data_IF_525733043024
#
_entry.id   IF_525733043024
#
_cell.length_a   1.000
_cell.length_b   1.000
_cell.length_c   1.000
_cell.angle_alpha   90.00
_cell.angle_beta   90.00
_cell.angle_gamma   90.00
#
_symmetry.space_group_name_H-M   'P 1'
#
loop_
_entity.id
_entity.type
_entity.pdbx_description
1 polymer ?
#
# COMPACT_ATOMS: atom_id res chain seq x y z
N UNK A 1 -1.70 -17.71 -3.34
CA UNK A 1 -1.79 -18.07 -1.95
C UNK A 1 -2.43 -17.40 -1.22
N UNK A 2 -3.01 -17.92 0.04
CA UNK A 2 -4.42 -17.09 0.47
C UNK A 2 -3.72 -15.63 1.34
N UNK A 3 -2.46 -15.92 1.67
CA UNK A 3 -1.38 -14.81 2.51
C UNK A 3 -2.01 -13.88 1.51
N UNK A 4 -1.36 -13.63 0.63
CA UNK A 4 -0.90 -11.94 -0.39
C UNK A 4 -2.55 -11.54 -0.50
N UNK A 5 -3.76 -11.78 -0.87
CA UNK A 5 -5.19 -11.93 -0.33
C UNK A 5 -5.49 -11.00 0.31
N UNK A 6 -4.93 -11.26 1.67
CA UNK A 6 -5.55 -10.77 2.72
C UNK A 6 -4.50 -9.79 2.76
N UNK A 7 -3.45 -9.66 2.83
CA UNK A 7 -2.56 -8.62 2.89
C UNK A 7 -3.09 -7.55 2.22
N UNK A 8 -2.95 -7.59 0.91
CA UNK A 8 -3.89 -7.04 -0.29
C UNK A 8 -4.89 -5.90 0.44
N UNK A 9 -5.86 -6.69 0.41
CA UNK A 9 -7.57 -6.22 0.99
C UNK A 9 -6.92 -5.15 2.23
N UNK A 10 -6.52 -5.68 3.11
CA UNK A 10 -6.14 -4.96 4.28
C UNK A 10 -6.31 -3.84 4.48
N UNK A 11 -4.70 -3.65 3.04
CA UNK A 11 -4.30 -2.39 2.94
C UNK A 11 -4.99 -1.38 2.20
N UNK A 12 -6.07 -1.78 1.17
CA UNK A 12 -6.82 -1.50 0.35
C UNK A 12 -8.07 -1.08 1.29
N UNK A 13 -8.47 -1.63 2.10
CA UNK A 13 -9.08 -1.26 3.38
C UNK A 13 -9.10 -0.14 4.47
N UNK A 14 -7.89 -0.08 4.81
CA UNK A 14 -6.97 0.76 5.77
C UNK A 14 -7.31 1.87 4.68
N UNK A 15 -6.70 1.93 3.46
CA UNK A 15 -6.49 3.43 2.92
C UNK A 15 -7.79 3.76 2.54
N UNK A 16 -9.23 2.75 2.41
CA UNK A 16 -9.75 3.59 1.73
C UNK A 16 -10.98 3.86 3.42
N UNK A 17 -10.84 3.64 4.30
CA UNK A 17 -11.10 4.46 5.61
C UNK A 17 -10.79 5.20 5.66
N UNK A 18 -9.19 5.64 5.71
CA UNK A 18 -8.68 6.66 6.02
C UNK A 18 -9.04 8.10 4.99
N UNK A 19 -9.39 7.44 3.54
CA UNK A 19 -9.79 8.41 2.57
C UNK A 19 -11.38 8.71 3.26
N UNK A 20 -12.03 7.53 3.64
CA UNK A 20 -13.37 7.90 4.05
C UNK A 20 -13.19 9.15 5.41
N UNK A 21 -12.77 9.24 6.58
CA UNK A 21 -12.25 9.52 7.95
C UNK A 21 -11.77 11.15 7.24
N UNK A 22 -10.83 11.08 6.19
CA UNK A 22 -11.07 12.43 5.90
C UNK A 22 -12.00 13.47 5.32
N UNK A 23 -12.51 12.64 4.37
CA UNK A 23 -13.65 13.52 3.85
C UNK A 23 -14.50 13.59 5.73
N UNK A 24 -14.82 12.81 5.92
CA UNK A 24 -15.65 12.77 7.02
C UNK A 24 -14.99 14.25 8.28
N UNK A 25 -14.04 13.99 8.42
CA UNK A 25 -13.27 15.12 9.40
C UNK A 25 -13.71 16.57 8.71
N UNK A 26 -13.44 16.80 7.44
CA UNK A 26 -13.49 17.85 6.68
C UNK A 26 -14.96 18.27 6.44
N UNK A 27 -16.01 16.69 5.99
CA UNK A 27 -17.40 17.65 5.82
C UNK A 27 -17.54 18.51 7.56
N UNK A 28 -17.62 17.67 8.65
CA UNK A 28 -18.14 17.69 9.78
C UNK A 28 -17.42 19.31 10.18
N UNK A 29 -16.22 19.69 9.62
CA UNK A 29 -15.42 21.06 10.31
C UNK A 29 -16.38 21.85 9.69
N UNK A 30 -16.27 21.98 7.89
CA UNK A 30 -17.42 22.58 7.07
C UNK A 30 -18.56 22.48 7.57
N UNK A 31 -19.48 21.67 8.28
CA UNK A 31 -20.68 21.90 8.66
C UNK A 31 -21.02 22.67 9.99
N UNK A 32 -19.81 22.02 10.55
CA UNK A 32 -19.97 23.30 11.65
C UNK A 32 -19.75 24.90 11.74
N UNK A 33 -19.06 24.81 10.89
CA UNK A 33 -19.20 26.56 10.54
C UNK A 33 -20.34 27.31 9.95
N UNK A 34 -20.95 26.58 9.34
CA UNK A 34 -22.14 26.94 8.86
C UNK A 34 -23.14 27.84 9.56
N UNK A 35 -23.77 28.82 9.16
CA UNK A 35 -24.77 29.58 9.76
C UNK A 35 -25.79 28.50 9.92
N UNK A 36 -26.45 28.54 10.94
CA UNK A 36 -27.52 27.55 10.89
C UNK A 36 -28.96 28.48 11.04
N UNK A 37 -29.94 28.29 10.24
CA UNK A 37 -31.05 29.08 9.48
C UNK A 37 -31.84 29.25 10.99
N UNK A 38 -31.86 28.91 12.44
CA UNK A 38 -32.55 28.80 13.29
C UNK A 38 -32.56 29.72 14.54
N UNK A 39 -31.15 30.32 14.54
CA UNK A 39 -30.58 31.23 15.76
C UNK A 39 -31.71 32.71 15.26
N UNK A 40 -33.08 32.79 15.21
CA UNK A 40 -33.79 33.87 16.14
C UNK A 40 -34.53 33.04 17.48
N UNK A 41 -34.09 34.26 17.90
CA UNK A 41 -34.58 34.25 19.89
C UNK A 41 -33.53 33.76 20.69
N UNK A 42 -32.94 34.67 21.23
CA UNK A 42 -31.79 34.96 22.24
C UNK A 42 -31.39 36.43 22.09
N UNK A 43 -31.60 37.47 22.74
CA UNK A 43 -31.62 38.56 23.00
C UNK A 43 -30.42 38.91 24.24
N UNK A 44 -29.44 37.99 24.37
CA UNK A 44 -28.20 38.69 25.00
C UNK A 44 -26.75 39.15 23.82
N UNK A 45 -26.26 40.39 24.94
CA UNK A 45 -25.20 40.75 24.10
C UNK A 45 -24.35 39.58 24.09
N UNK A 46 -23.93 39.66 22.78
CA UNK A 46 -23.39 38.16 22.74
C UNK A 46 -21.46 39.04 22.27
N UNK A 47 -21.20 39.04 23.55
CA UNK A 47 -19.39 39.41 23.30
C UNK A 47 -18.28 38.80 22.01
N UNK A 48 -17.36 39.41 21.11
CA UNK A 48 -16.77 38.45 20.48
C UNK A 48 -16.09 36.72 20.70
N UNK A 49 -15.78 36.97 22.29
CA UNK A 49 -15.40 36.16 22.56
C UNK A 49 -16.04 34.77 22.83
N UNK A 50 -17.54 35.49 23.51
CA UNK A 50 -18.46 33.98 23.30
C UNK A 50 -18.83 33.53 22.28
N UNK A 51 -19.24 34.33 20.71
CA UNK A 51 -19.25 33.38 19.39
C UNK A 51 -18.42 32.70 19.26
N UNK A 52 -16.74 33.51 19.08
CA UNK A 52 -15.56 32.04 19.24
C UNK A 52 -15.31 30.92 19.59
N UNK A 53 -15.95 31.03 21.34
CA UNK A 53 -15.59 29.90 22.12
C UNK A 53 -16.73 28.78 21.74
N UNK A 54 -18.13 29.20 21.30
CA UNK A 54 -19.33 28.67 20.81
C UNK A 54 -19.03 27.91 19.61
N UNK A 55 -18.27 28.68 18.13
CA UNK A 55 -17.77 27.88 17.26
C UNK A 55 -17.03 26.81 17.71
N UNK A 56 -15.89 27.43 18.32
CA UNK A 56 -14.74 25.95 19.01
C UNK A 56 -15.22 25.24 19.46
N UNK A 57 -16.37 24.93 20.20
CA UNK A 57 -17.59 23.55 20.72
C UNK A 57 -18.07 22.97 19.95
N UNK A 58 -18.52 24.02 18.68
CA UNK A 58 -19.26 23.18 18.07
C UNK A 58 -18.14 21.89 16.62
N UNK A 59 -16.97 22.69 16.46
CA UNK A 59 -15.80 22.40 16.09
C UNK A 59 -15.29 21.17 16.24
N UNK A 60 -15.56 21.07 17.69
CA UNK A 60 -14.68 20.11 18.51
C UNK A 60 -16.01 18.85 18.70
N UNK A 61 -16.60 19.17 19.16
CA UNK A 61 -18.04 17.87 18.98
C UNK A 61 -18.41 17.44 17.94
N UNK A 62 -17.59 18.26 16.41
CA UNK A 62 -18.01 17.58 15.21
C UNK A 62 -16.95 16.78 15.04
N UNK A 63 -15.28 17.03 15.29
CA UNK A 63 -14.32 16.22 15.06
C UNK A 63 -14.37 15.09 15.91
N UNK A 64 -14.59 15.40 16.82
CA UNK A 64 -13.99 14.06 17.56
C UNK A 64 -14.29 13.07 17.88
N UNK A 65 -15.29 12.33 17.09
CA UNK A 65 -15.62 11.28 16.95
C UNK A 65 -14.73 10.87 15.89
N UNK A 66 -14.65 11.16 13.97
CA UNK A 66 -14.07 11.12 13.59
C UNK A 66 -12.02 11.31 13.61
N UNK A 67 -11.99 12.10 14.98
CA UNK A 67 -10.73 12.06 15.19
C UNK A 67 -10.53 10.22 15.57
N UNK A 68 -11.62 10.34 16.90
CA UNK A 68 -10.72 9.42 17.06
C UNK A 68 -10.64 8.19 16.24
N UNK A 69 -11.64 7.93 15.27
CA UNK A 69 -11.47 6.82 14.37
C UNK A 69 -10.15 6.78 13.32
N UNK A 70 -9.41 8.30 13.52
CA UNK A 70 -8.51 8.54 13.01
C UNK A 70 -7.24 7.62 13.37
N UNK A 71 -7.29 8.19 14.59
CA UNK A 71 -6.48 7.31 15.61
C UNK A 71 -6.21 6.32 15.97
N UNK A 72 -7.18 5.51 15.99
CA UNK A 72 -7.70 4.40 15.70
C UNK A 72 -6.64 3.61 14.14
N UNK A 73 -6.52 3.94 12.81
CA UNK A 73 -6.49 4.08 12.07
C UNK A 73 -5.05 3.93 11.83
N UNK A 74 -4.76 5.36 12.33
CA UNK A 74 -2.96 5.58 12.48
C UNK A 74 -2.58 4.63 13.55
N UNK A 75 -2.89 4.00 14.26
CA UNK A 75 -2.24 3.00 15.63
C UNK A 75 -2.33 1.33 14.18
N UNK A 76 -3.26 1.37 13.65
CA UNK A 76 -3.46 0.42 12.99
C UNK A 76 -1.83 0.06 11.59
N UNK A 77 -2.36 1.17 11.22
CA UNK A 77 -0.90 1.43 10.43
C UNK A 77 0.37 1.43 10.87
N UNK A 78 0.75 1.89 11.92
CA UNK A 78 1.76 1.92 12.93
C UNK A 78 1.94 0.68 13.13
N UNK A 79 0.98 -0.91 13.24
CA UNK A 79 1.39 -1.95 13.82
C UNK A 79 1.95 -2.04 12.44
N UNK A 80 1.00 -2.45 11.62
CA UNK A 80 0.98 -2.90 10.26
C UNK A 80 2.79 -2.38 9.83
N UNK A 81 3.14 -1.63 9.75
CA UNK A 81 4.17 -0.94 9.52
C UNK A 81 5.33 -1.39 10.34
N UNK A 82 5.30 -1.69 11.68
CA UNK A 82 5.98 -2.66 12.52
C UNK A 82 6.43 -3.83 12.16
N UNK A 83 5.40 -4.54 11.73
CA UNK A 83 5.34 -5.92 11.19
C UNK A 83 5.83 -6.09 10.13
N UNK A 84 5.78 -5.41 9.27
CA UNK A 84 6.96 -5.32 7.89
C UNK A 84 8.07 -4.76 7.94
N UNK A 85 8.67 -4.06 9.26
CA UNK A 85 10.13 -3.83 9.69
C UNK A 85 10.46 -5.22 10.19
N UNK A 86 9.73 -5.97 10.91
CA UNK A 86 10.36 -6.95 11.76
C UNK A 86 10.04 -8.22 10.69
N UNK A 87 9.56 -8.23 9.87
CA UNK A 87 9.92 -9.62 8.55
C UNK A 87 10.79 -8.92 7.73
N UNK A 88 11.46 -7.69 7.83
CA UNK A 88 12.67 -7.48 6.91
C UNK A 88 13.97 -8.18 6.92
N UNK A 89 14.15 -8.78 5.54
CA UNK A 89 15.33 -10.18 5.50
C UNK A 89 16.24 -8.83 5.77
N UNK A 90 17.60 -9.52 6.41
CA UNK A 90 18.52 -8.49 6.60
C UNK A 90 19.34 -8.38 5.91
N UNK A 91 19.53 -9.21 4.65
CA UNK A 91 20.08 -9.23 3.19
C UNK A 91 19.08 -8.35 2.40
N UNK A 92 19.45 -7.60 1.87
CA UNK A 92 18.71 -6.84 0.51
C UNK A 92 18.64 -6.86 -0.82
N UNK A 93 20.52 -7.12 -1.28
CA UNK A 93 20.92 -7.30 -2.32
C UNK A 93 20.95 -8.72 -2.70
N UNK A 94 20.31 -9.26 -3.90
CA UNK A 94 20.16 -10.52 -4.53
C UNK A 94 22.00 -10.88 -4.39
N UNK A 95 22.67 -11.86 -4.36
CA UNK A 95 24.21 -12.41 -4.80
C UNK A 95 24.02 -12.09 -6.24
N UNK A 96 25.53 -12.50 -6.67
CA UNK A 96 25.40 -11.93 -8.53
C UNK A 96 25.06 -13.49 -9.19
N UNK A 97 25.44 -14.22 -8.26
CA UNK A 97 24.77 -16.22 -8.58
C UNK A 97 23.22 -16.17 -8.73
N UNK A 98 22.51 -15.18 -7.83
CA UNK A 98 21.03 -15.15 -7.71
C UNK A 98 20.43 -14.35 -9.22
N UNK A 99 21.36 -13.13 -8.93
CA UNK A 99 20.93 -12.32 -10.22
C UNK A 99 20.51 -13.00 -11.21
N UNK A 100 22.04 -13.57 -11.65
CA UNK A 100 22.26 -14.13 -12.97
C UNK A 100 21.30 -15.41 -13.18
N UNK A 101 20.66 -16.39 -11.95
CA UNK A 101 20.19 -17.05 -12.37
C UNK A 101 18.54 -16.88 -12.69
N UNK A 102 17.87 -15.23 -12.02
CA UNK A 102 16.84 -14.59 -12.03
C UNK A 102 16.55 -14.23 -13.37
N UNK A 103 17.94 -13.46 -14.31
CA UNK A 103 18.00 -13.67 -14.83
C UNK A 103 18.05 -14.42 -16.03
N UNK A 104 18.55 -15.48 -16.43
CA UNK A 104 18.65 -16.25 -17.37
C UNK A 104 17.06 -17.24 -17.44
N UNK A 105 16.45 -17.51 -16.14
CA UNK A 105 15.02 -17.61 -15.88
C UNK A 105 13.94 -16.83 -16.78
N UNK A 106 14.54 -15.58 -17.00
CA UNK A 106 13.29 -14.35 -17.62
C UNK A 106 13.91 -14.35 -18.87
N UNK A 107 14.75 -15.30 -19.64
CA UNK A 107 15.47 -14.59 -20.99
C UNK A 107 16.44 -13.95 -21.06
N UNK A 108 16.45 -13.08 -20.29
CA UNK A 108 16.94 -11.37 -20.16
C UNK A 108 15.94 -10.69 -20.83
N UNK A 109 14.42 -11.19 -20.04
CA UNK A 109 13.41 -10.06 -21.06
C UNK A 109 12.86 -9.71 -19.60
N UNK A 110 11.80 -8.93 -19.66
CA UNK A 110 11.23 -7.72 -18.07
C UNK A 110 10.11 -8.83 -18.21
N UNK A 111 9.95 -9.32 -16.66
CA UNK A 111 8.57 -10.32 -16.32
C UNK A 111 7.53 -9.06 -16.64
N UNK A 112 7.95 -8.14 -15.87
CA UNK A 112 6.96 -7.54 -15.48
C UNK A 112 5.75 -6.65 -16.27
N UNK A 113 4.68 -6.50 -16.11
CA UNK A 113 3.33 -6.03 -17.27
C UNK A 113 3.31 -4.64 -17.17
N UNK A 114 3.10 -4.34 -18.61
CA UNK A 114 2.84 -3.22 -19.32
C UNK A 114 1.41 -3.01 -19.47
N UNK A 115 0.58 -2.09 -19.96
CA UNK A 115 -0.76 -2.12 -20.24
C UNK A 115 -1.48 -3.70 -20.61
N UNK A 116 -2.54 -3.65 -20.20
CA UNK A 116 -3.63 -4.52 -20.28
C UNK A 116 -2.77 -5.93 -19.99
N UNK A 117 -1.86 -5.86 -18.61
CA UNK A 117 -1.55 -7.21 -17.95
C UNK A 117 -0.20 -7.51 -19.34
N UNK A 118 0.11 -7.47 -20.60
CA UNK A 118 0.80 -7.61 -21.16
C UNK A 118 2.50 -7.69 -20.73
N UNK A 119 3.35 -8.67 -21.11
CA UNK A 119 4.31 -8.71 -20.86
C UNK A 119 5.34 -8.07 -21.06
N UNK A 120 6.23 -7.12 -20.41
CA UNK A 120 6.91 -5.84 -20.82
C UNK A 120 7.82 -6.47 -22.06
N UNK A 121 8.16 -6.07 -23.51
CA UNK A 121 9.20 -6.83 -24.34
C UNK A 121 10.78 -6.16 -24.70
N UNK A 122 10.70 -5.18 -23.39
CA UNK A 122 12.07 -5.03 -23.08
C UNK A 122 12.98 -5.53 -22.33
N UNK A 123 14.28 -5.50 -22.78
CA UNK A 123 15.40 -6.25 -22.38
C UNK A 123 15.30 -5.57 -20.51
N UNK A 124 15.76 -7.00 -19.80
CA UNK A 124 15.74 -6.48 -18.07
C UNK A 124 17.23 -6.33 -18.49
N UNK A 125 17.26 -4.89 -17.44
CA UNK A 125 18.49 -4.60 -16.57
C UNK A 125 19.14 -4.65 -15.21
N UNK A 126 17.54 -4.98 -14.35
CA UNK A 126 17.66 -4.90 -12.87
C UNK A 126 16.97 -5.87 -12.11
N UNK A 127 17.75 -7.25 -11.32
CA UNK A 127 16.57 -7.80 -10.12
C UNK A 127 16.01 -7.11 -9.35
N UNK A 128 14.60 -7.04 -9.31
CA UNK A 128 13.92 -6.60 -8.52
C UNK A 128 13.27 -7.43 -7.36
N UNK A 129 12.26 -7.24 -6.38
CA UNK A 129 11.66 -8.34 -5.27
C UNK A 129 10.02 -7.94 -5.55
N UNK A 130 9.65 -8.86 -6.32
CA UNK A 130 8.05 -8.85 -6.50
C UNK A 130 7.13 -8.51 -5.68
N UNK A 131 7.71 -8.81 -4.46
CA UNK A 131 6.85 -8.57 -2.90
C UNK A 131 8.13 -7.48 -2.38
N UNK A 132 8.05 -6.24 -2.29
CA UNK A 132 9.10 -5.56 -1.59
C UNK A 132 9.74 -5.53 -0.77
N UNK A 133 11.08 -5.74 -0.64
CA UNK A 133 11.80 -6.01 0.70
C UNK A 133 11.64 -5.35 2.13
N UNK A 134 11.21 -3.58 1.87
CA UNK A 134 10.79 -2.66 2.53
C UNK A 134 9.55 -3.55 3.52
N UNK A 135 8.55 -4.26 2.89
CA UNK A 135 6.83 -4.72 3.59
C UNK A 135 7.84 -6.29 3.72
N UNK A 136 8.78 -6.91 3.77
CA UNK A 136 9.30 -7.89 4.53
C UNK A 136 9.14 -9.05 3.33
N UNK A 137 9.08 -8.38 1.99
CA UNK A 137 10.00 -9.37 0.99
C UNK A 137 11.41 -9.86 0.94
N UNK A 138 11.22 -11.71 0.63
CA UNK A 138 12.87 -12.11 1.41
C UNK A 138 13.36 -11.99 -0.17
N UNK A 139 14.76 -11.68 -0.41
CA UNK A 139 16.14 -11.93 -1.22
C UNK A 139 16.07 -13.33 -1.58
N UNK A 140 14.80 -13.70 -2.64
CA UNK A 140 15.19 -14.99 -3.33
C UNK A 140 14.65 -15.35 -4.14
N UNK A 141 14.94 -16.20 -5.11
CA UNK A 141 14.89 -16.53 -6.26
C UNK A 141 13.01 -16.45 -6.47
N UNK A 142 12.56 -17.07 -5.36
CA UNK A 142 10.90 -17.30 -5.70
C UNK A 142 10.73 -15.25 -5.76
N UNK A 143 11.40 -14.66 -4.84
CA UNK A 143 10.67 -13.23 -4.87
C UNK A 143 11.71 -12.35 -6.05
N UNK A 144 12.63 -13.11 -6.65
CA UNK A 144 13.41 -12.63 -7.68
C UNK A 144 12.54 -12.12 -9.03
N UNK A 145 12.37 -10.84 -9.37
CA UNK A 145 11.66 -11.03 -10.88
C UNK A 145 12.89 -9.95 -11.80
N UNK A 146 12.79 -10.56 -12.75
CA UNK A 146 13.57 -9.49 -13.96
C UNK A 146 13.01 -8.34 -14.54
N UNK A 147 13.12 -6.57 -14.57
CA UNK A 147 12.87 -5.87 -14.75
C UNK A 147 13.47 -4.73 -15.32
N UNK A 148 12.99 -4.27 -16.17
CA UNK A 148 13.21 -2.84 -16.78
C UNK A 148 13.36 -1.97 -15.94
N UNK A 149 14.77 -0.51 -16.27
CA UNK A 149 14.28 0.45 -15.58
C UNK A 149 13.36 1.18 -15.29
N UNK A 150 11.94 1.39 -16.59
CA UNK A 150 10.94 1.95 -17.08
C UNK A 150 9.90 1.10 -15.66
N UNK A 151 9.71 -0.27 -15.91
CA UNK A 151 8.72 -0.98 -15.13
C UNK A 151 9.13 -0.96 -13.96
N UNK A 152 10.67 -1.15 -13.39
CA UNK A 152 11.14 -1.45 -12.06
C UNK A 152 10.91 0.22 -11.02
N UNK A 153 10.75 1.10 -11.95
CA UNK A 153 10.90 2.59 -11.15
C UNK A 153 9.15 2.70 -11.63
N UNK A 154 8.17 2.15 -12.14
CA UNK A 154 6.90 2.29 -12.04
C UNK A 154 6.69 1.49 -10.98
N UNK A 155 6.94 0.20 -10.52
CA UNK A 155 6.33 -0.50 -10.00
C UNK A 155 6.63 -0.11 -8.33
N UNK A 156 7.91 0.54 -7.70
CA UNK A 156 8.61 1.03 -6.83
C UNK A 156 8.07 -0.02 -5.26
N UNK A 157 7.81 0.39 -4.11
CA UNK A 157 7.98 -0.34 -2.98
C UNK A 157 6.02 -0.70 -2.49
N UNK A 158 5.88 -0.79 -4.19
CA UNK A 158 4.20 -1.15 -3.77
C UNK A 158 3.92 -2.58 -3.71
N UNK A 159 2.69 -3.01 -3.24
CA UNK A 159 2.62 -4.22 -2.67
C UNK A 159 1.65 -4.75 -3.93
N UNK A 160 2.34 -6.01 -4.77
CA UNK A 160 1.29 -6.38 -5.85
C UNK A 160 0.30 -7.18 -5.46
N UNK A 161 -0.94 -6.57 -6.31
CA UNK A 161 -2.49 -7.35 -6.23
C UNK A 161 -2.21 -8.93 -6.18
N UNK A 162 -3.21 -9.27 -5.81
CA UNK A 162 -3.41 -11.03 -6.22
C UNK A 162 -3.22 -11.35 -7.70
N UNK A 163 -3.80 -10.66 -8.51
CA UNK A 163 -3.69 -10.72 -10.09
C UNK A 163 -3.15 -10.42 -10.51
N UNK A 164 -2.28 -9.36 -10.07
CA UNK A 164 -0.21 -9.28 -10.63
C UNK A 164 0.30 -10.40 -10.22
N UNK A 165 0.25 -11.34 -9.31
CA UNK A 165 0.80 -12.23 -9.06
C UNK A 165 0.51 -13.78 -9.60
N UNK A 166 -0.55 -13.94 -9.94
CA UNK A 166 -1.49 -14.79 -11.03
C UNK A 166 -0.91 -14.66 -12.30
N UNK A 167 -1.25 -13.08 -12.96
CA UNK A 167 -0.45 -12.87 -14.07
C UNK A 167 1.12 -13.60 -13.96
N UNK A 168 1.89 -12.88 -13.58
CA UNK A 168 3.03 -13.28 -13.28
C UNK A 168 3.12 -15.07 -13.32
N UNK A 169 3.03 -15.80 -12.59
CA UNK A 169 2.70 -17.11 -12.43
C UNK A 169 2.43 -17.75 -13.32
N UNK A 170 1.22 -17.20 -14.21
CA UNK A 170 0.93 -18.12 -15.42
C UNK A 170 1.61 -17.78 -16.18
N UNK A 171 2.39 -16.76 -16.66
CA UNK A 171 2.98 -16.44 -17.53
C UNK A 171 4.50 -17.29 -18.11
N UNK A 172 4.67 -16.93 -16.30
CA UNK A 172 6.47 -17.98 -15.88
C UNK A 172 5.73 -19.65 -16.91
N UNK A 173 4.74 -19.95 -16.48
CA UNK A 173 4.53 -21.43 -16.92
C UNK A 173 4.84 -21.55 -18.81
N UNK A 174 4.97 -20.38 -19.37
CA UNK A 174 5.05 -20.64 -20.70
C UNK A 174 6.86 -20.30 -21.11
N UNK A 175 7.53 -20.02 -19.95
CA UNK A 175 8.97 -19.84 -20.60
C UNK A 175 9.69 -20.22 -18.90
N UNK A 176 9.18 -20.99 -18.13
CA UNK A 176 9.93 -21.33 -17.36
C UNK A 176 9.90 -23.01 -17.16
N UNK A 177 11.10 -23.42 -17.12
CA UNK A 177 10.59 -24.80 -17.23
C UNK A 177 9.65 -25.63 -15.88
N UNK A 178 9.45 -26.84 -16.16
CA UNK A 178 8.34 -27.09 -14.68
C UNK A 178 8.86 -27.60 -13.40
N UNK A 179 10.23 -27.68 -13.67
CA UNK A 179 10.94 -27.99 -12.34
C UNK A 179 11.17 -26.13 -11.63
N UNK A 180 11.37 -25.71 -12.26
CA UNK A 180 11.45 -24.11 -11.79
C UNK A 180 10.15 -23.53 -11.05
N UNK A 181 10.75 -22.88 -9.70
CA UNK A 181 9.45 -22.41 -9.29
C UNK A 181 8.85 -21.10 -10.09
N UNK A 182 7.64 -21.23 -10.71
CA UNK A 182 6.72 -20.62 -11.36
C UNK A 182 6.29 -19.65 -9.82
N UNK A 183 6.11 -20.46 -8.87
CA UNK A 183 5.52 -19.50 -7.64
C UNK A 183 6.60 -17.90 -7.93
N UNK A 184 5.72 -16.93 -7.54
CA UNK A 184 6.75 -15.59 -7.09
C UNK A 184 5.89 -15.16 -5.69
N UNK A 185 6.84 -14.11 -4.90
CA UNK A 185 6.21 -12.97 -4.22
C UNK A 185 7.07 -13.77 -2.96
N UNK A 186 7.52 -14.68 -2.62
CA UNK A 186 8.10 -15.39 -0.96
C UNK A 186 8.60 -14.39 -0.60
N UNK A 187 8.11 -14.42 0.94
CA UNK A 187 8.20 -13.64 2.10
C UNK A 187 9.07 -13.83 3.44
N UNK A 188 9.79 -13.23 3.98
CA UNK A 188 10.16 -13.65 5.38
C UNK A 188 9.13 -14.09 6.28
N UNK A 189 9.64 -15.44 6.98
CA UNK A 189 8.50 -15.00 8.23
C UNK A 189 8.62 -14.81 9.11
N UNK A 190 7.69 -14.31 10.18
CA UNK A 190 8.00 -13.52 11.30
C UNK A 190 8.83 -14.30 11.74
N UNK A 191 10.28 -13.62 12.49
CA UNK A 191 10.74 -14.47 13.63
C UNK A 191 9.75 -14.51 14.98
#
# INVERSE_FOLDING_TARGET
MPELKRIYWTRVSLRLAFMAIVVWLFGSAILSLMPQADAGAGSGVSTAAGVLRSMVDRVKTAVTLPGAFAVVLIIAAAVINARDVRRRDPVRRFTRQQRRAGMARAGGVCEMETGFGRRCSRPAEHGDHFYPWSKGGSTSLQNFVAACSRCNRAKGARIPSPGQQLRLERRRRTYVPLEGAVAVGERQPLP
#
